data_IF_508467705780
#
_entry.id   IF_508467705780
#
_cell.length_a   1.000
_cell.length_b   1.000
_cell.length_c   1.000
_cell.angle_alpha   90.00
_cell.angle_beta   90.00
_cell.angle_gamma   90.00
#
_symmetry.space_group_name_H-M   'P 1'
#
loop_
_entity.id
_entity.type
_entity.pdbx_description
1 polymer ?
#
# COMPACT_ATOMS: atom_id res chain seq x y z
N UNK A 1 26.87 -10.97 -8.63
CA UNK A 1 25.39 -10.79 -9.54
C UNK A 1 24.31 -9.38 -9.33
N UNK A 2 24.32 -8.50 -9.90
CA UNK A 2 23.59 -7.53 -9.45
C UNK A 2 21.97 -8.36 -9.58
N UNK A 3 21.15 -8.10 -9.05
CA UNK A 3 19.57 -8.27 -8.57
C UNK A 3 19.04 -7.55 -10.11
N UNK A 4 18.45 -8.06 -10.72
CA UNK A 4 17.65 -7.63 -12.04
C UNK A 4 16.36 -7.12 -11.48
N UNK A 5 17.34 -5.46 -11.32
CA UNK A 5 15.88 -4.82 -10.72
C UNK A 5 14.75 -4.87 -11.80
N UNK A 6 13.71 -4.47 -11.18
CA UNK A 6 12.57 -4.56 -11.58
C UNK A 6 12.19 -3.59 -13.45
N UNK A 7 12.76 -4.61 -14.08
CA UNK A 7 13.23 -4.06 -15.68
C UNK A 7 11.79 -3.65 -16.35
N UNK A 8 10.40 -4.25 -15.83
CA UNK A 8 9.26 -3.71 -16.58
C UNK A 8 8.84 -2.22 -15.92
N UNK A 9 9.56 -1.74 -15.12
CA UNK A 9 8.77 -0.45 -14.46
C UNK A 9 10.22 0.67 -14.83
N UNK A 10 10.73 0.45 -16.11
CA UNK A 10 11.34 1.09 -17.04
C UNK A 10 10.26 1.93 -17.51
N UNK A 11 9.59 2.65 -16.93
CA UNK A 11 8.32 3.83 -17.32
C UNK A 11 9.43 5.13 -17.00
N UNK A 12 8.22 6.41 -18.17
CA UNK A 12 8.84 7.52 -17.78
C UNK A 12 9.78 7.78 -16.04
N UNK A 13 10.15 8.71 -15.90
CA UNK A 13 11.15 9.39 -14.52
C UNK A 13 9.80 9.12 -13.60
N UNK A 14 10.04 8.23 -12.20
CA UNK A 14 9.67 8.58 -11.04
C UNK A 14 8.82 10.04 -10.67
N UNK A 15 7.52 10.56 -11.07
CA UNK A 15 7.31 11.41 -10.43
C UNK A 15 6.81 11.90 -9.21
N UNK A 16 7.06 12.63 -8.07
CA UNK A 16 7.09 12.28 -6.59
C UNK A 16 6.59 14.13 -6.27
N UNK A 17 5.15 14.26 -5.91
CA UNK A 17 4.84 15.52 -5.86
C UNK A 17 4.96 15.68 -4.64
N UNK A 18 5.56 17.20 -4.28
CA UNK A 18 5.65 17.14 -2.35
C UNK A 18 4.42 18.63 -2.41
N UNK A 19 3.77 18.51 -1.63
CA UNK A 19 2.75 19.60 -1.29
C UNK A 19 2.98 20.39 0.50
N UNK A 20 3.63 21.35 0.66
CA UNK A 20 4.17 22.25 1.55
C UNK A 20 3.98 23.81 1.40
N UNK A 21 3.55 24.03 2.61
CA UNK A 21 3.62 26.00 2.62
C UNK A 21 4.90 26.25 2.49
N UNK A 22 5.71 25.41 3.07
CA UNK A 22 6.87 26.19 3.38
C UNK A 22 8.28 25.68 1.91
N UNK A 23 8.82 26.77 1.40
CA UNK A 23 9.47 26.62 0.25
C UNK A 23 10.96 25.54 1.12
N UNK A 24 11.21 26.34 1.69
CA UNK A 24 12.32 25.39 2.49
C UNK A 24 12.42 23.86 1.99
N UNK A 25 10.77 23.75 3.10
CA UNK A 25 10.72 22.26 3.69
C UNK A 25 10.56 21.29 2.24
N UNK A 26 9.79 21.83 1.43
CA UNK A 26 9.64 21.65 0.03
C UNK A 26 11.32 20.90 -1.19
N UNK A 27 12.14 22.06 -0.49
CA UNK A 27 13.78 21.98 -1.37
C UNK A 27 14.40 20.68 -0.54
N UNK A 28 14.31 21.02 1.03
CA UNK A 28 14.55 19.54 1.59
C UNK A 28 14.30 18.67 1.25
N UNK A 29 13.06 17.87 1.20
CA UNK A 29 12.53 16.70 0.52
C UNK A 29 12.87 16.57 -0.75
N UNK A 30 13.25 17.72 -1.68
CA UNK A 30 13.54 17.19 -2.99
C UNK A 30 14.78 16.98 -3.10
N UNK A 31 15.78 17.38 -2.63
CA UNK A 31 17.47 17.58 -2.40
C UNK A 31 17.23 16.08 -1.84
N UNK A 32 16.70 15.11 -0.87
CA UNK A 32 16.78 14.05 -0.36
C UNK A 32 16.73 13.00 -1.25
N UNK A 33 15.04 13.69 -2.00
CA UNK A 33 14.56 12.50 -2.43
C UNK A 33 15.36 12.21 -3.73
N UNK A 34 15.87 13.24 -4.56
CA UNK A 34 16.87 13.54 -5.69
C UNK A 34 18.19 13.26 -5.60
N UNK A 35 18.87 12.86 -4.46
CA UNK A 35 20.10 11.87 -4.28
C UNK A 35 19.90 10.50 -3.55
N UNK A 36 18.45 10.50 -3.34
CA UNK A 36 18.31 8.92 -2.59
C UNK A 36 17.56 7.90 -3.95
N UNK A 37 16.88 8.62 -4.83
CA UNK A 37 16.13 8.17 -5.85
C UNK A 37 16.62 8.49 -7.61
N UNK A 38 17.80 8.28 -8.10
CA UNK A 38 18.15 8.71 -9.46
C UNK A 38 17.12 9.03 -10.38
N UNK A 39 16.84 9.99 -10.87
CA UNK A 39 16.41 10.24 -12.01
C UNK A 39 14.62 10.56 -11.30
N UNK A 40 14.69 10.76 -10.34
CA UNK A 40 13.19 11.20 -9.86
C UNK A 40 13.25 12.78 -10.27
N UNK A 41 11.83 13.39 -10.75
CA UNK A 41 10.67 13.89 -11.04
C UNK A 41 10.18 14.28 -9.59
N UNK A 42 10.79 15.68 -8.70
CA UNK A 42 10.20 16.41 -8.05
C UNK A 42 9.84 17.52 -8.58
N UNK A 43 8.40 17.15 -7.87
CA UNK A 43 7.11 18.35 -8.55
C UNK A 43 6.74 19.20 -6.89
N UNK A 44 7.04 20.63 -7.05
CA UNK A 44 7.28 20.87 -5.28
C UNK A 44 6.00 21.96 -6.03
N UNK A 45 4.78 21.77 -4.88
CA UNK A 45 3.70 22.61 -4.34
C UNK A 45 3.16 23.18 -3.25
N UNK A 46 2.96 24.23 -3.32
CA UNK A 46 2.90 25.30 -2.24
C UNK A 46 1.13 25.51 -1.46
N UNK A 47 0.59 24.79 -2.59
CA UNK A 47 -0.90 24.99 -2.26
C UNK A 47 -1.91 23.70 -2.81
N UNK A 48 -3.21 23.47 -2.61
CA UNK A 48 -4.01 22.49 -3.46
C UNK A 48 -4.29 23.14 -4.57
N UNK A 49 -4.29 24.34 -5.33
CA UNK A 49 -4.88 24.87 -6.08
C UNK A 49 -3.17 24.63 -6.93
N UNK A 50 -2.39 24.95 -7.01
CA UNK A 50 -0.74 24.36 -7.30
C UNK A 50 -0.54 23.41 -7.91
N UNK A 51 -1.31 22.39 -6.74
CA UNK A 51 -1.10 20.62 -6.84
C UNK A 51 -1.94 20.68 -7.68
N UNK A 52 -2.85 20.97 -7.82
CA UNK A 52 -4.02 20.59 -8.97
C UNK A 52 -4.11 20.68 -10.56
N UNK A 53 -3.16 22.02 -10.50
CA UNK A 53 -2.13 22.71 -11.58
C UNK A 53 -1.70 21.59 -12.30
N UNK A 54 -0.56 20.83 -11.00
CA UNK A 54 0.45 19.73 -11.78
C UNK A 54 -0.51 18.93 -12.37
N UNK A 55 -1.28 17.90 -11.74
CA UNK A 55 -2.03 17.09 -11.89
C UNK A 55 -2.66 16.77 -13.37
N UNK A 56 -3.18 18.17 -13.78
CA UNK A 56 -3.64 18.52 -14.76
C UNK A 56 -2.37 18.53 -16.20
N UNK A 57 -1.33 18.36 -15.97
CA UNK A 57 0.16 18.53 -16.73
C UNK A 57 0.17 16.70 -16.49
N UNK A 58 0.42 16.11 -15.99
CA UNK A 58 0.54 14.49 -16.02
C UNK A 58 0.17 13.66 -14.54
N UNK A 59 0.42 12.79 -14.93
CA UNK A 59 0.78 11.33 -13.82
C UNK A 59 1.43 11.64 -13.28
N UNK A 60 1.42 11.78 -11.39
CA UNK A 60 2.41 11.50 -10.29
C UNK A 60 2.01 9.83 -9.96
N UNK A 61 3.58 9.15 -9.59
CA UNK A 61 3.78 7.98 -8.41
C UNK A 61 3.82 8.41 -7.30
N UNK A 62 3.85 9.46 -6.39
CA UNK A 62 3.12 9.33 -5.31
C UNK A 62 2.96 11.01 -5.15
N UNK A 63 2.46 10.89 -3.86
CA UNK A 63 2.14 12.67 -3.37
C UNK A 63 2.06 12.47 -1.82
N UNK A 64 2.97 13.40 -1.59
CA UNK A 64 3.32 13.94 0.06
C UNK A 64 2.40 15.61 0.00
N UNK A 65 1.66 15.36 1.60
CA UNK A 65 1.41 16.70 1.79
C UNK A 65 1.26 16.96 2.96
N UNK A 66 1.59 18.52 3.17
CA UNK A 66 1.42 18.59 4.82
C UNK A 66 -0.03 18.12 5.43
N UNK A 67 -0.46 18.47 6.12
CA UNK A 67 -1.70 18.27 6.87
C UNK A 67 -2.48 19.83 6.33
N UNK A 68 -1.69 21.30 7.07
CA UNK A 68 -2.11 22.25 6.69
C UNK A 68 -1.44 23.06 5.69
N UNK A 69 -2.10 23.67 4.71
CA UNK A 69 -1.82 24.21 3.61
C UNK A 69 -2.46 26.08 3.77
N UNK A 70 -1.76 26.34 2.62
CA UNK A 70 -2.35 27.76 2.59
C UNK A 70 -3.83 27.90 2.15
N UNK A 71 -4.54 26.89 1.44
CA UNK A 71 -5.66 27.38 0.99
C UNK A 71 -6.20 25.85 1.13
N UNK A 72 -6.09 25.24 2.30
CA UNK A 72 -6.85 24.01 2.72
C UNK A 72 -6.45 23.26 3.47
N UNK A 73 -6.69 21.86 3.52
CA UNK A 73 -6.07 20.50 4.53
C UNK A 73 -5.58 19.78 3.27
N UNK A 74 -4.44 19.10 3.71
CA UNK A 74 -4.03 17.83 2.86
C UNK A 74 -5.02 17.01 2.76
N UNK A 75 -5.97 16.98 3.23
CA UNK A 75 -6.92 15.48 3.48
C UNK A 75 -8.07 15.89 2.68
N UNK A 76 -8.29 17.54 2.15
CA UNK A 76 -9.36 17.98 0.85
C UNK A 76 -8.25 17.64 -0.31
N UNK A 77 -7.01 18.04 -0.34
CA UNK A 77 -5.99 17.92 -1.64
C UNK A 77 -6.22 16.12 -2.03
N UNK A 78 -6.02 15.76 -0.68
CA UNK A 78 -6.00 14.12 -0.87
C UNK A 78 -7.26 13.46 -1.24
N UNK A 79 -8.56 14.12 -1.30
CA UNK A 79 -9.76 13.58 -2.22
C UNK A 79 -9.64 14.27 -3.84
N UNK A 80 -9.18 15.03 -3.69
CA UNK A 80 -8.81 15.67 -4.97
C UNK A 80 -7.95 15.26 -5.87
N UNK A 81 -6.80 14.38 -5.16
CA UNK A 81 -6.00 13.51 -5.85
C UNK A 81 -6.26 12.23 -6.15
N UNK A 82 -7.26 11.65 -5.82
CA UNK A 82 -8.61 10.56 -6.25
C UNK A 82 -9.05 10.51 -6.90
N UNK A 83 -9.90 12.35 -7.07
CA UNK A 83 -10.87 12.77 -8.14
C UNK A 83 -10.34 12.92 -9.24
N UNK A 84 -8.93 12.93 -9.74
CA UNK A 84 -7.95 13.32 -10.52
C UNK A 84 -7.91 12.07 -11.78
N UNK A 85 -8.17 12.45 -13.45
CA UNK A 85 -8.23 11.27 -14.20
C UNK A 85 -6.19 10.69 -13.94
N UNK A 86 -6.94 9.33 -13.42
CA UNK A 86 -5.89 8.54 -13.80
C UNK A 86 -4.84 8.22 -12.01
N UNK A 87 -5.77 9.21 -11.73
CA UNK A 87 -4.52 9.34 -10.47
C UNK A 87 -5.37 8.60 -9.37
N UNK A 88 -6.47 7.74 -9.14
CA UNK A 88 -7.20 7.60 -8.26
C UNK A 88 -6.76 6.25 -7.03
N UNK A 89 -5.70 5.89 -7.96
CA UNK A 89 -4.58 4.81 -6.97
C UNK A 89 -3.41 5.53 -6.40
N UNK A 90 -2.94 6.57 -7.16
CA UNK A 90 -1.38 7.06 -6.13
C UNK A 90 -1.27 7.19 -4.57
N UNK A 91 -0.56 7.00 -4.25
CA UNK A 91 -0.42 7.06 -2.82
C UNK A 91 -0.32 8.59 -2.56
N UNK A 92 -1.04 8.66 -1.16
CA UNK A 92 -0.99 9.69 -0.71
C UNK A 92 -0.53 10.07 0.88
N UNK A 93 0.54 10.73 1.01
CA UNK A 93 0.88 10.70 2.58
C UNK A 93 0.84 12.04 3.08
N UNK A 94 0.40 11.44 3.99
CA UNK A 94 -0.41 13.45 5.13
C UNK A 94 1.72 12.94 5.78
N UNK A 95 1.95 14.17 5.71
CA UNK A 95 2.96 14.83 6.77
C UNK A 95 2.53 15.38 7.71
N UNK A 96 2.45 14.85 9.23
CA UNK A 96 1.98 15.90 9.97
C UNK A 96 2.69 15.49 11.33
N UNK A 97 2.94 16.49 12.33
CA UNK A 97 3.21 16.21 13.71
C UNK A 97 2.64 15.67 14.40
N UNK A 98 1.56 15.49 14.49
CA UNK A 98 0.72 14.54 14.76
C UNK A 98 -0.07 13.06 14.15
N UNK A 99 0.94 12.85 13.72
CA UNK A 99 0.80 11.72 12.55
C UNK A 99 0.58 10.27 13.40
N UNK A 100 0.91 10.29 15.05
CA UNK A 100 1.00 9.01 15.94
C UNK A 100 -0.71 9.17 16.52
N UNK A 101 -1.18 10.10 16.36
CA UNK A 101 -2.76 10.14 16.85
C UNK A 101 -3.77 9.57 15.77
N UNK A 102 -3.28 10.67 14.54
CA UNK A 102 -4.48 10.04 13.21
C UNK A 102 -3.94 8.61 12.77
N UNK A 103 -3.13 8.06 13.42
CA UNK A 103 -2.66 6.54 13.15
C UNK A 103 -3.34 5.92 14.30
N UNK A 104 -3.00 6.35 15.61
CA UNK A 104 -4.00 5.92 16.37
C UNK A 104 -5.70 5.45 16.30
N UNK A 105 -5.96 7.27 16.29
CA UNK A 105 -7.41 7.10 15.98
C UNK A 105 -7.96 6.84 14.62
N UNK A 106 -6.76 5.83 13.82
CA UNK A 106 -7.42 5.39 12.63
C UNK A 106 -8.21 6.37 11.51
N UNK A 107 -8.17 7.20 11.95
CA UNK A 107 -8.64 8.71 10.35
C UNK A 107 -8.42 8.27 9.20
N UNK A 108 -7.88 7.30 8.81
CA UNK A 108 -7.76 6.96 7.59
C UNK A 108 -9.26 7.54 6.58
N UNK A 109 -9.16 8.39 6.04
CA UNK A 109 -10.32 8.89 4.98
C UNK A 109 -9.73 8.03 3.71
N UNK A 110 -10.66 7.34 3.21
CA UNK A 110 -10.58 6.81 1.87
C UNK A 110 -9.61 6.87 1.18
N UNK A 111 -9.48 8.44 1.48
CA UNK A 111 -8.13 9.35 0.63
C UNK A 111 -6.91 9.12 0.60
N UNK A 112 -6.04 8.65 1.86
CA UNK A 112 -4.88 8.61 2.20
C UNK A 112 -4.90 7.40 2.55
N UNK A 113 -3.70 7.47 1.94
CA UNK A 113 -2.71 5.87 1.52
C UNK A 113 -1.89 5.98 2.96
N UNK A 114 -1.50 6.59 3.99
CA UNK A 114 -0.77 6.75 5.29
C UNK A 114 -0.26 7.98 5.33
N UNK A 115 0.36 8.01 6.73
CA UNK A 115 0.53 9.42 7.53
C UNK A 115 2.40 9.40 7.96
N UNK A 116 2.69 10.04 7.88
CA UNK A 116 4.08 10.20 8.20
C UNK A 116 4.51 11.27 9.67
N UNK A 117 4.98 11.22 10.31
CA UNK A 117 5.57 11.80 11.43
C UNK A 117 6.53 12.95 11.27
N UNK A 118 6.66 13.97 11.16
CA UNK A 118 7.29 15.24 10.75
C UNK A 118 8.62 15.00 11.59
N UNK A 119 8.16 14.71 13.04
CA UNK A 119 9.43 14.83 13.68
C UNK A 119 10.39 13.65 13.70
N UNK A 120 10.58 12.88 12.88
CA UNK A 120 10.99 11.32 12.36
C UNK A 120 12.31 12.48 11.05
N UNK A 121 11.90 13.47 10.75
CA UNK A 121 13.32 14.64 9.18
C UNK A 121 12.78 13.96 8.08
N UNK A 122 13.41 14.83 7.31
CA UNK A 122 13.14 14.72 5.88
C UNK A 122 14.19 13.58 5.25
N UNK A 123 15.46 12.74 5.94
CA UNK A 123 16.01 11.55 5.47
C UNK A 123 14.89 10.33 5.98
N UNK A 124 14.25 10.20 6.73
CA UNK A 124 13.29 8.90 7.14
C UNK A 124 12.05 9.62 6.42
N UNK A 125 12.08 10.31 5.90
CA UNK A 125 11.07 10.59 5.30
C UNK A 125 10.90 9.93 3.19
N UNK A 126 12.24 10.55 2.62
CA UNK A 126 12.75 10.23 1.88
C UNK A 126 12.60 7.93 1.62
N UNK A 127 13.40 7.93 2.62
CA UNK A 127 13.39 6.16 2.92
C UNK A 127 12.16 5.93 3.12
N UNK A 128 11.31 6.41 3.59
CA UNK A 128 9.39 6.22 3.47
C UNK A 128 8.88 6.23 1.96
N UNK A 129 9.11 7.77 1.51
CA UNK A 129 8.51 7.36 0.25
C UNK A 129 9.42 6.63 -0.95
N UNK A 130 10.61 6.15 -0.74
CA UNK A 130 11.68 5.29 -1.50
C UNK A 130 10.96 3.88 -1.38
N UNK A 131 10.50 3.62 -0.25
CA UNK A 131 9.74 2.02 -0.09
C UNK A 131 8.61 2.27 -0.60
N UNK A 132 7.58 3.09 -1.14
CA UNK A 132 6.35 3.47 -2.14
C UNK A 132 6.76 3.59 -3.62
N UNK A 133 8.08 4.08 -3.94
CA UNK A 133 7.86 4.33 -5.32
C UNK A 133 9.10 3.33 -6.27
N UNK A 134 9.96 2.55 -5.15
CA UNK A 134 11.07 2.08 -5.64
C UNK A 134 10.91 0.52 -4.36
N UNK A 135 9.66 0.18 -4.36
CA UNK A 135 9.60 -1.21 -3.84
C UNK A 135 10.56 -2.05 -3.94
N UNK A 136 11.45 -2.65 -2.59
CA UNK A 136 11.78 -3.66 -3.33
C UNK A 136 11.55 -4.78 -3.07
N UNK A 137 12.15 -5.79 -3.88
CA UNK A 137 11.25 -7.12 -3.74
C UNK A 137 12.08 -7.96 -2.78
N UNK A 138 10.79 -9.02 -2.11
CA UNK A 138 11.15 -9.31 -0.75
C UNK A 138 11.19 -11.20 -1.54
N UNK A 139 12.20 -11.80 -2.02
CA UNK A 139 12.53 -12.76 -2.38
C UNK A 139 12.02 -14.10 -1.27
N UNK A 140 11.27 -15.01 -2.00
CA UNK A 140 10.71 -15.79 -0.97
C UNK A 140 9.31 -16.09 0.23
N UNK A 141 9.25 -14.71 -0.25
CA UNK A 141 7.85 -14.33 0.97
C UNK A 141 6.71 -15.59 -0.01
N UNK A 142 5.84 -15.75 0.91
CA UNK A 142 4.58 -16.40 0.57
C UNK A 142 3.15 -15.69 0.76
N UNK A 143 2.95 -15.66 -0.19
CA UNK A 143 1.67 -15.13 -0.69
C UNK A 143 0.51 -16.37 0.08
N UNK A 144 -0.85 -16.15 0.50
CA UNK A 144 -1.78 -17.48 0.14
C UNK A 144 -3.13 -16.08 -0.20
N UNK A 145 -3.16 -16.57 -1.78
CA UNK A 145 -4.30 -16.11 -2.49
C UNK A 145 -5.55 -16.44 -3.07
N UNK A 146 -6.39 -15.93 -2.18
CA UNK A 146 -7.71 -16.79 -2.47
C UNK A 146 -8.78 -15.67 -3.90
N UNK A 147 -8.76 -17.09 -4.79
CA UNK A 147 -9.55 -16.48 -6.22
C UNK A 147 -10.49 -17.43 -6.81
N UNK A 148 -11.39 -17.30 -6.74
CA UNK A 148 -12.52 -18.29 -7.44
C UNK A 148 -12.44 -18.10 -9.56
N UNK A 149 -12.09 -16.91 -9.92
CA UNK A 149 -11.81 -16.67 -11.30
C UNK A 149 -10.57 -17.45 -11.41
N UNK A 150 -10.56 -18.57 -11.86
CA UNK A 150 -9.40 -19.16 -12.96
C UNK A 150 -8.77 -18.37 -13.52
N UNK A 151 -9.09 -16.93 -14.51
CA UNK A 151 -8.48 -16.14 -15.14
C UNK A 151 -7.77 -15.05 -15.05
N UNK A 152 -8.74 -14.83 -13.56
CA UNK A 152 -8.26 -13.25 -12.47
C UNK A 152 -6.78 -14.22 -11.76
N UNK A 153 -7.11 -15.14 -11.28
CA UNK A 153 -6.00 -16.07 -10.66
C UNK A 153 -5.14 -16.25 -11.45
N UNK A 154 -4.82 -16.84 -12.45
CA UNK A 154 -3.76 -16.49 -13.38
C UNK A 154 -2.68 -15.53 -13.34
N UNK A 155 -3.19 -14.30 -13.55
CA UNK A 155 -2.94 -12.80 -14.27
C UNK A 155 -2.29 -12.54 -13.10
N UNK A 156 -3.21 -12.64 -11.66
CA UNK A 156 -2.28 -11.90 -10.79
C UNK A 156 -1.27 -12.81 -10.38
N UNK A 157 -1.68 -14.04 -10.09
CA UNK A 157 -0.01 -14.88 -9.81
C UNK A 157 1.05 -14.80 -10.62
N UNK A 158 0.50 -14.86 -11.70
CA UNK A 158 2.27 -14.42 -12.71
C UNK A 158 2.62 -13.06 -12.28
N UNK A 159 1.77 -11.79 -11.97
CA UNK A 159 2.52 -10.81 -11.47
C UNK A 159 3.14 -10.77 -10.13
N UNK A 160 2.83 -11.35 -8.99
CA UNK A 160 3.05 -11.60 -8.10
C UNK A 160 4.16 -12.50 -8.20
N UNK A 161 4.32 -13.58 -8.68
CA UNK A 161 5.81 -14.71 -9.01
C UNK A 161 7.23 -14.14 -9.56
N UNK A 162 6.70 -13.02 -10.75
CA UNK A 162 7.52 -11.83 -11.81
C UNK A 162 8.46 -10.87 -10.70
N UNK A 163 7.75 -10.66 -8.85
CA UNK A 163 8.15 -10.26 -8.14
C UNK A 163 9.36 -11.45 -7.11
N UNK A 164 9.59 -12.74 -7.64
CA UNK A 164 9.93 -13.68 -6.67
C UNK A 164 9.09 -13.76 -5.51
N UNK A 165 7.78 -13.81 -5.50
CA UNK A 165 6.78 -14.04 -4.42
C UNK A 165 6.60 -15.55 -4.79
N UNK A 166 6.51 -16.13 -3.47
CA UNK A 166 5.75 -17.42 -3.68
C UNK A 166 4.00 -17.48 -3.26
N UNK A 167 3.33 -18.14 -4.47
CA UNK A 167 1.70 -17.92 -4.35
C UNK A 167 1.05 -19.38 -4.14
N UNK A 168 0.29 -19.39 -2.87
CA UNK A 168 -0.37 -20.25 -2.60
C UNK A 168 -1.66 -19.88 -2.93
N UNK A 169 -2.29 -20.41 -3.81
CA UNK A 169 -3.31 -20.32 -4.94
C UNK A 169 -4.39 -21.24 -3.97
N UNK A 170 -5.65 -20.56 -3.47
CA UNK A 170 -6.50 -21.73 -3.26
C UNK A 170 -8.01 -21.01 -3.56
N UNK A 171 -8.99 -21.58 -4.17
CA UNK A 171 -10.63 -21.05 -4.92
C UNK A 171 -11.65 -20.73 -3.65
N UNK A 172 -11.55 -21.28 -2.47
CA UNK A 172 -12.51 -20.67 -1.19
C UNK A 172 -11.66 -20.29 -0.09
N UNK A 173 -12.94 -19.73 0.55
CA UNK A 173 -12.39 -19.43 2.33
C UNK A 173 -11.68 -20.93 2.82
N UNK A 174 -12.67 -21.49 2.54
CA UNK A 174 -12.51 -23.11 3.45
C UNK A 174 -11.16 -23.25 3.11
N UNK A 175 -10.61 -23.42 2.16
CA UNK A 175 -9.15 -24.14 1.43
C UNK A 175 -8.19 -23.19 2.47
N UNK A 176 -8.22 -21.66 2.13
CA UNK A 176 -7.36 -20.96 3.14
C UNK A 176 -7.37 -21.41 4.83
N UNK A 177 -8.33 -21.78 5.06
CA UNK A 177 -8.69 -21.17 6.42
C UNK A 177 -7.90 -22.66 6.97
N UNK A 178 -8.33 -24.12 6.19
CA UNK A 178 -7.20 -25.23 6.34
C UNK A 178 -5.37 -24.78 6.41
N UNK A 179 -4.96 -24.44 5.33
CA UNK A 179 -3.83 -23.93 4.82
C UNK A 179 -3.02 -23.11 6.21
N UNK A 180 -4.10 -21.99 6.88
CA UNK A 180 -3.82 -21.11 7.93
C UNK A 180 -3.62 -22.12 9.40
N UNK A 181 -4.29 -22.87 9.40
CA UNK A 181 -4.70 -23.68 10.28
C UNK A 181 -3.51 -25.01 10.81
N UNK A 182 -3.17 -25.21 9.37
CA UNK A 182 -1.87 -26.05 9.51
C UNK A 182 -0.74 -25.03 9.99
N UNK A 183 -0.49 -24.31 9.52
CA UNK A 183 0.43 -22.87 9.73
C UNK A 183 0.09 -22.45 11.23
N UNK A 184 -0.65 -21.98 12.08
CA UNK A 184 -1.08 -21.82 13.17
C UNK A 184 -0.62 -23.50 14.38
N UNK A 185 -0.70 -24.20 13.54
CA UNK A 185 -0.02 -25.19 14.37
C UNK A 185 1.36 -25.97 14.31
N UNK A 186 1.84 -25.06 13.39
CA UNK A 186 3.42 -25.52 12.96
C UNK A 186 3.43 -26.86 12.22
N UNK A 187 2.58 -26.97 11.71
CA UNK A 187 2.26 -28.02 10.63
C UNK A 187 2.69 -27.76 8.96
N UNK A 188 2.56 -26.35 8.70
CA UNK A 188 3.39 -26.13 7.48
C UNK A 188 4.62 -25.81 7.37
N UNK A 189 4.78 -26.36 6.26
CA UNK A 189 6.39 -26.08 5.57
C UNK A 189 6.87 -24.86 5.53
N UNK A 190 5.44 -24.12 5.20
CA UNK A 190 5.70 -22.41 4.79
C UNK A 190 5.24 -21.99 5.51
N UNK A 191 5.55 -20.63 6.22
CA UNK A 191 5.10 -19.25 6.83
C UNK A 191 4.21 -18.82 5.50
N UNK A 192 3.00 -18.15 5.99
CA UNK A 192 2.14 -17.82 5.03
C UNK A 192 2.37 -15.76 5.88
N UNK A 193 3.18 -15.10 4.72
CA UNK A 193 3.62 -13.57 4.71
C UNK A 193 2.41 -12.70 4.59
N UNK A 194 1.48 -12.94 3.92
CA UNK A 194 0.60 -12.18 3.51
C UNK A 194 -0.62 -12.80 2.86
N UNK A 195 -1.66 -12.44 3.14
CA UNK A 195 -3.06 -12.93 2.39
C UNK A 195 -3.77 -11.88 1.67
N UNK A 196 -3.95 -12.34 0.66
CA UNK A 196 -4.88 -11.63 -0.69
C UNK A 196 -5.99 -12.67 -1.00
N UNK A 197 -7.10 -11.36 -1.20
CA UNK A 197 -7.79 -12.50 -1.22
C UNK A 197 -9.73 -11.37 -2.14
N UNK A 198 -9.81 -12.27 -3.09
CA UNK A 198 -10.95 -11.65 -3.23
C UNK A 198 -12.22 -11.31 -2.29
N UNK A 199 -13.17 -10.28 -2.37
CA UNK A 199 -14.29 -10.23 -1.38
C UNK A 199 -15.78 -11.21 -1.76
N UNK A 200 -15.44 -11.29 -3.19
CA UNK A 200 -16.68 -12.33 -3.57
C UNK A 200 -16.22 -14.06 -3.88
N UNK A 201 -16.29 -14.32 -3.39
CA UNK A 201 -15.65 -15.95 -3.03
C UNK A 201 -16.63 -17.15 -3.59
N UNK A 202 -16.21 -17.95 -4.00
CA UNK A 202 -17.02 -19.67 -4.43
C UNK A 202 -17.29 -19.60 -2.56
N UNK A 203 -18.77 -20.26 -2.60
CA UNK A 203 -19.21 -20.94 -1.29
C UNK A 203 -19.73 -20.06 -0.33
N UNK A 204 -19.87 -20.16 0.66
CA UNK A 204 -20.90 -19.41 1.86
C UNK A 204 -19.96 -18.55 2.29
N UNK A 205 -18.68 -18.26 2.40
CA UNK A 205 -17.99 -17.48 2.88
C UNK A 205 -17.76 -16.53 2.18
N UNK A 206 -17.13 -15.08 2.19
CA UNK A 206 -16.72 -13.68 1.45
C UNK A 206 -15.19 -13.63 1.72
N UNK A 207 -14.42 -13.20 1.57
CA UNK A 207 -13.33 -12.49 1.56
C UNK A 207 -12.80 -11.80 2.96
N UNK A 208 -14.40 -10.87 3.12
CA UNK A 208 -14.56 -10.39 4.67
C UNK A 208 -14.73 -11.37 5.78
N UNK A 209 -15.12 -12.59 5.54
CA UNK A 209 -15.00 -13.62 6.76
C UNK A 209 -13.70 -13.81 6.96
N UNK A 210 -12.82 -13.95 5.30
CA UNK A 210 -11.33 -14.47 5.81
C UNK A 210 -10.47 -13.64 6.65
N UNK A 211 -11.09 -12.20 6.39
CA UNK A 211 -10.19 -11.20 7.35
C UNK A 211 -10.81 -10.99 8.27
N UNK A 212 -11.85 -11.52 8.81
CA UNK A 212 -12.28 -11.48 10.18
C UNK A 212 -12.17 -12.63 10.80
N UNK A 213 -11.85 -13.93 10.21
CA UNK A 213 -11.61 -15.21 11.06
C UNK A 213 -9.76 -14.69 11.07
N UNK A 214 -9.03 -14.14 10.17
CA UNK A 214 -7.66 -14.40 10.64
C UNK A 214 -7.28 -13.21 12.12
N UNK A 215 -8.40 -12.32 11.99
CA UNK A 215 -8.02 -11.26 13.12
C UNK A 215 -8.68 -11.72 14.41
N UNK A 216 -9.61 -12.70 14.60
CA UNK A 216 -10.65 -12.97 15.61
C UNK A 216 -9.62 -14.29 16.12
N UNK A 217 -10.20 -15.17 15.39
CA UNK A 217 -10.04 -16.73 15.58
C UNK A 217 -8.52 -17.06 15.60
N UNK A 218 -7.70 -16.70 14.51
CA UNK A 218 -6.46 -16.73 14.75
C UNK A 218 -5.49 -15.72 15.24
N UNK A 219 -6.12 -14.69 15.65
CA UNK A 219 -5.74 -13.53 16.62
C UNK A 219 -4.45 -13.15 15.98
N UNK A 220 -3.97 -12.95 14.85
CA UNK A 220 -2.84 -12.54 13.75
C UNK A 220 -3.98 -11.32 13.54
N UNK A 221 -2.85 -10.26 14.19
CA UNK A 221 -2.54 -8.70 14.02
C UNK A 221 -2.12 -8.17 12.75
N UNK A 222 -2.82 -7.10 12.13
CA UNK A 222 -2.66 -6.73 10.97
C UNK A 222 -0.94 -6.37 10.79
N UNK A 223 -0.12 -6.36 11.93
CA UNK A 223 1.57 -6.54 11.25
C UNK A 223 2.03 -7.62 11.40
N UNK A 224 1.34 -8.96 11.62
CA UNK A 224 1.95 -10.34 12.21
C UNK A 224 1.63 -11.02 10.26
N UNK A 225 0.36 -10.28 9.81
CA UNK A 225 -0.37 -11.24 8.76
C UNK A 225 -1.15 -10.15 8.13
N UNK A 226 -0.46 -9.17 7.27
CA UNK A 226 -1.49 -8.58 6.64
C UNK A 226 -2.45 -8.72 5.38
N UNK A 227 -3.86 -8.79 5.46
CA UNK A 227 -4.55 -9.10 4.70
C UNK A 227 -4.82 -7.85 3.78
N UNK A 228 -5.12 -8.19 2.19
CA UNK A 228 -5.40 -7.29 1.13
C UNK A 228 -6.85 -7.45 0.49
N UNK A 229 -7.37 -6.99 0.26
CA UNK A 229 -8.75 -7.41 -0.32
C UNK A 229 -8.90 -6.91 -1.66
N UNK A 230 -9.46 -7.64 -2.52
CA UNK A 230 -9.50 -7.26 -4.13
C UNK A 230 -11.19 -6.90 -4.06
N UNK A 231 -11.29 -5.89 -4.38
CA UNK A 231 -13.20 -5.13 -4.85
C UNK A 231 -12.86 -5.04 -5.83
N UNK A 232 -14.33 -5.26 -6.83
CA UNK A 232 -14.80 -4.46 -8.00
C UNK A 232 -15.83 -3.46 -7.63
N UNK A 233 -16.40 -3.35 -5.72
CA UNK A 233 -17.23 -2.50 -5.53
C UNK A 233 -16.03 -0.95 -5.54
N UNK A 234 -17.01 -0.19 -6.29
CA UNK A 234 -16.23 1.29 -6.10
C UNK A 234 -17.13 2.07 -4.89
N UNK A 235 -18.08 1.19 -4.00
CA UNK A 235 -18.57 2.41 -2.81
C UNK A 235 -17.82 2.34 -1.70
N UNK A 236 -17.79 3.34 -1.64
CA UNK A 236 -16.63 3.87 -0.08
C UNK A 236 -17.07 3.22 1.02
N UNK A 237 -18.27 3.36 1.61
CA UNK A 237 -18.96 2.58 2.76
C UNK A 237 -18.78 1.35 2.78
N UNK A 238 -18.59 0.58 1.67
CA UNK A 238 -18.07 -0.63 1.60
C UNK A 238 -16.78 -1.20 1.74
N UNK A 239 -15.91 -0.62 0.95
CA UNK A 239 -14.97 -0.75 1.16
C UNK A 239 -14.41 0.10 3.04
N UNK A 240 -14.79 0.97 3.20
CA UNK A 240 -14.26 1.34 4.44
C UNK A 240 -14.68 -0.01 5.63
N UNK A 241 -15.92 -0.36 5.38
CA UNK A 241 -16.32 -1.57 5.99
C UNK A 241 -15.61 -3.16 5.83
N UNK A 242 -14.60 -3.13 5.12
CA UNK A 242 -13.91 -4.20 4.47
C UNK A 242 -12.18 -3.52 5.40
N UNK A 243 -11.81 -2.06 5.89
CA UNK A 243 -10.50 -1.76 6.47
C UNK A 243 -11.56 -2.13 8.00
N UNK A 244 -12.74 -1.22 8.13
CA UNK A 244 -13.18 -1.77 9.86
C UNK A 244 -13.10 -3.14 10.79
N UNK A 245 -13.28 -4.30 9.23
CA UNK A 245 -13.29 -5.77 10.19
C UNK A 245 -11.89 -6.11 9.52
N UNK A 246 -11.25 -5.18 9.36
CA UNK A 246 -9.20 -5.42 9.88
C UNK A 246 -8.55 -5.77 8.56
N UNK A 247 -8.59 -5.78 7.21
CA UNK A 247 -8.20 -5.70 5.88
C UNK A 247 -6.82 -4.29 6.56
N UNK A 248 -5.79 -4.47 6.11
CA UNK A 248 -4.64 -4.04 5.67
C UNK A 248 -5.15 -2.99 4.91
N UNK A 249 -5.49 -2.94 3.34
CA UNK A 249 -5.69 -2.41 2.29
C UNK A 249 -6.28 -3.12 1.33
N UNK A 250 -7.13 -2.12 0.42
CA UNK A 250 -7.80 -2.40 -0.47
C UNK A 250 -7.53 -2.69 -2.07
N UNK A 251 -7.53 -3.69 -2.88
CA UNK A 251 -7.13 -3.46 -4.35
C UNK A 251 -8.37 -3.39 -5.30
N UNK A 252 -8.60 -2.25 -5.91
CA UNK A 252 -9.67 -2.55 -6.93
C UNK A 252 -9.29 -3.23 -7.91
N UNK A 253 -10.77 -3.75 -8.05
CA UNK A 253 -10.57 -4.52 -9.42
C UNK A 253 -10.90 -3.66 -10.94
N UNK A 254 -10.65 -3.49 -12.20
CA UNK A 254 -9.53 -4.39 -12.76
C UNK A 254 -8.37 -4.11 -11.78
N UNK A 255 -7.34 -4.90 -11.95
CA UNK A 255 -6.24 -5.54 -10.92
C UNK A 255 -5.51 -4.22 -12.06
N UNK A 256 -4.67 -3.13 -11.60
CA UNK A 256 -3.51 -2.72 -12.07
C UNK A 256 -2.30 -3.17 -11.44
N UNK A 257 -1.41 -3.80 -12.56
CA UNK A 257 -0.12 -4.53 -11.65
C UNK A 257 0.91 -3.55 -10.62
N UNK A 258 1.07 -2.39 -11.12
CA UNK A 258 1.57 -1.49 -10.41
C UNK A 258 1.27 -1.06 -9.11
N UNK A 259 0.18 -1.33 -9.18
CA UNK A 259 -0.33 -0.88 -7.72
C UNK A 259 -0.93 -2.47 -6.89
N UNK A 260 -0.89 -2.74 -7.38
CA UNK A 260 -1.44 -4.31 -6.56
C UNK A 260 0.28 -4.81 -6.06
N UNK A 261 1.33 -4.83 -7.08
CA UNK A 261 2.87 -5.13 -6.14
C UNK A 261 3.24 -3.96 -5.58
N UNK A 262 3.18 -2.75 -5.79
CA UNK A 262 3.51 -1.55 -4.73
C UNK A 262 2.86 -1.99 -3.38
N UNK A 263 1.93 -2.40 -3.08
CA UNK A 263 0.49 -2.74 -1.92
C UNK A 263 1.14 -4.23 -1.51
N UNK A 264 1.48 -4.97 -2.26
CA UNK A 264 2.02 -6.26 -1.46
C UNK A 264 3.19 -6.36 -0.94
N UNK A 265 4.21 -5.40 -1.50
CA UNK A 265 5.81 -5.52 -1.16
C UNK A 265 5.67 -4.17 0.20
N UNK A 266 4.83 -2.86 0.17
CA UNK A 266 4.68 -2.15 1.21
C UNK A 266 4.37 -3.00 2.64
N UNK A 267 3.14 -4.03 2.49
CA UNK A 267 2.33 -4.63 3.36
C UNK A 267 3.57 -5.46 3.71
N UNK A 268 4.47 -6.47 3.10
CA UNK A 268 5.42 -7.53 3.50
C UNK A 268 6.34 -6.74 4.40
N UNK A 269 7.14 -5.54 3.77
CA UNK A 269 7.77 -4.54 4.14
C UNK A 269 7.69 -4.45 6.01
N UNK A 270 6.30 -3.55 5.74
CA UNK A 270 5.85 -3.77 6.98
C UNK A 270 5.84 -4.76 8.26
N UNK A 271 5.23 -6.57 7.92
CA UNK A 271 5.52 -7.29 8.20
C UNK A 271 6.39 -7.66 8.81
N UNK A 272 7.70 -7.41 8.27
CA UNK A 272 9.12 -8.01 8.52
C UNK A 272 10.09 -6.80 9.32
N UNK A 273 9.76 -5.34 9.10
CA UNK A 273 10.01 -4.87 10.16
C UNK A 273 9.98 -4.89 11.63
N UNK A 274 8.92 -5.81 11.96
CA UNK A 274 8.57 -6.01 13.37
C UNK A 274 8.91 -7.60 13.77
N UNK A 275 9.58 -8.50 12.56
CA UNK A 275 10.16 -9.88 12.76
C UNK A 275 11.80 -9.60 13.36
N UNK A 276 12.01 -8.34 13.42
CA UNK A 276 13.55 -7.88 13.86
C UNK A 276 13.81 -7.92 15.18
N UNK A 277 14.86 -8.38 16.21
CA UNK A 277 15.21 -8.35 17.26
C UNK A 277 14.49 -6.84 17.59
N UNK A 278 14.16 -6.42 18.44
CA UNK A 278 13.41 -5.24 19.43
C UNK A 278 14.62 -4.67 20.14
N UNK A 279 14.99 -4.05 19.60
CA UNK A 279 16.44 -3.36 20.42
C UNK A 279 16.11 -3.12 21.90
N UNK A 280 16.43 -3.91 22.67
CA UNK A 280 16.14 -3.58 24.10
C UNK A 280 16.95 -2.65 24.94
#
# INVERSE_FOLDING_TARGET
>A
MQPQALKHLEGPATRVMVVDGSKLVRKLIADVLQRDLPGVEVIGCDSIEDAQHALAQGPVDLVTTSLTLRDGDGLALARKVREAAGQAYVPVIVVSGDAQQHLEQRRFTEYVTDYFDKSLGHEALATFVRGYVQPQTIPGATILYIEDSRVVAEATKRMLERQQLNVMHVVSAEEAFTLLTAESLGRSRHRIDLVLTDVTLKGELSGRDVVQRVRVDFGYGKRRLPVLVMTGDGNPHNQTGLLQAGANDLVLKPIEERLLITKVLFQLRLARLNDGPLLR
#
